data_IF_779573171175
#
_entry.id   IF_779573171175
#
_cell.length_a   1.000
_cell.length_b   1.000
_cell.length_c   1.000
_cell.angle_alpha   90.00
_cell.angle_beta   90.00
_cell.angle_gamma   90.00
#
_symmetry.space_group_name_H-M   'P 1'
#
loop_
_entity.id
_entity.type
_entity.pdbx_description
1 polymer ?
#
# COMPACT_ATOMS: atom_id res chain seq x y z
N UNK A 1 -22.75 15.25 -6.11
CA UNK A 1 -22.40 15.71 -4.81
C UNK A 1 -22.23 14.24 -3.56
N UNK A 2 -21.47 13.71 -3.59
CA UNK A 2 -20.95 12.53 -2.40
C UNK A 2 -19.29 12.76 -2.11
N UNK A 3 -19.39 13.61 -0.86
CA UNK A 3 -18.51 13.57 0.20
C UNK A 3 -18.21 12.10 0.88
N UNK A 4 -17.19 11.39 0.38
CA UNK A 4 -16.99 10.19 1.56
C UNK A 4 -15.92 10.68 2.87
N UNK A 5 -16.44 11.99 3.85
CA UNK A 5 -15.81 11.96 4.98
C UNK A 5 -15.29 10.51 5.10
N UNK A 6 -14.21 10.32 5.13
CA UNK A 6 -13.27 9.05 5.54
C UNK A 6 -13.80 9.36 7.26
N UNK A 7 -14.92 8.37 7.75
CA UNK A 7 -14.90 7.84 9.66
C UNK A 7 -14.13 7.61 9.98
N UNK A 8 -12.89 7.30 9.81
CA UNK A 8 -11.44 6.31 10.48
C UNK A 8 -10.10 7.39 10.81
N UNK A 9 -9.84 8.19 9.63
CA UNK A 9 -8.85 9.26 10.19
C UNK A 9 -8.49 10.30 10.96
N UNK A 10 -7.81 9.66 12.40
CA UNK A 10 -8.13 10.25 13.39
C UNK A 10 -7.95 11.77 13.19
N UNK A 11 -8.38 13.13 13.17
CA UNK A 11 -7.73 14.39 12.90
C UNK A 11 -7.04 14.81 14.13
N UNK A 12 -5.77 15.19 13.43
CA UNK A 12 -4.73 15.04 14.99
C UNK A 12 -4.80 16.81 14.54
N UNK A 13 -5.50 17.96 15.51
CA UNK A 13 -4.95 19.22 15.08
C UNK A 13 -4.14 19.55 16.30
N UNK A 14 -2.92 19.85 15.80
CA UNK A 14 -1.82 20.48 16.57
C UNK A 14 -2.16 21.72 16.74
N UNK A 15 -1.50 22.38 17.96
CA UNK A 15 -1.85 23.66 18.18
C UNK A 15 -0.71 24.56 17.47
N UNK A 16 -1.11 25.97 16.63
CA UNK A 16 -0.49 26.62 16.72
C UNK A 16 0.94 27.30 18.06
N UNK A 17 2.38 26.68 17.82
CA UNK A 17 3.12 27.51 19.10
C UNK A 17 4.14 28.70 17.79
N UNK A 18 3.99 29.94 18.57
CA UNK A 18 4.57 31.06 17.60
C UNK A 18 5.95 30.76 17.45
N UNK A 19 6.61 31.31 15.75
CA UNK A 19 8.12 31.01 16.31
C UNK A 19 8.88 31.73 16.58
N UNK A 20 10.11 31.15 16.45
CA UNK A 20 11.54 32.01 16.38
C UNK A 20 12.47 32.39 15.14
N UNK A 21 12.48 33.45 15.09
CA UNK A 21 13.21 33.60 13.50
C UNK A 21 14.56 33.37 13.70
N UNK A 22 15.25 32.19 13.23
CA UNK A 22 16.47 31.98 12.90
C UNK A 22 17.04 31.77 11.04
N UNK A 23 17.59 32.84 10.87
CA UNK A 23 17.95 33.35 9.21
C UNK A 23 18.31 32.07 8.67
N UNK A 24 17.47 31.12 8.20
CA UNK A 24 17.86 29.81 7.25
C UNK A 24 17.80 30.25 6.09
N UNK A 25 18.43 30.12 4.90
CA UNK A 25 18.41 30.62 3.54
C UNK A 25 17.13 29.78 2.68
N UNK A 26 16.42 29.82 2.55
CA UNK A 26 15.52 28.70 1.97
C UNK A 26 15.86 28.72 0.07
N UNK A 27 16.72 27.95 -0.07
CA UNK A 27 16.74 27.75 -1.26
C UNK A 27 15.23 26.97 -1.97
N UNK A 28 14.96 27.91 -2.80
CA UNK A 28 13.50 27.71 -3.36
C UNK A 28 13.15 26.74 -3.96
N UNK A 29 12.28 25.75 -3.70
CA UNK A 29 11.82 25.02 -4.38
C UNK A 29 10.06 24.90 -4.20
N UNK A 30 9.36 24.44 -4.78
CA UNK A 30 7.92 25.04 -5.45
C UNK A 30 6.90 24.42 -4.41
N UNK A 31 5.81 24.25 -3.29
CA UNK A 31 4.82 25.61 -4.36
C UNK A 31 3.52 25.29 -4.44
N UNK A 32 3.24 24.13 -4.40
CA UNK A 32 1.77 23.41 -4.43
C UNK A 32 1.09 24.25 -3.39
N UNK A 33 -0.41 25.35 -3.76
CA UNK A 33 -1.14 25.67 -3.26
C UNK A 33 -2.48 24.66 -3.29
N UNK A 34 -3.24 24.53 -1.88
CA UNK A 34 -2.77 24.93 -0.86
C UNK A 34 -1.74 23.71 -0.12
N UNK A 35 -0.41 24.30 0.34
CA UNK A 35 0.33 23.39 1.28
C UNK A 35 0.04 22.47 2.11
N UNK A 36 -0.13 21.07 1.65
CA UNK A 36 -0.78 20.34 2.65
C UNK A 36 0.59 19.29 3.19
N UNK A 37 0.50 19.08 4.38
CA UNK A 37 1.57 18.36 4.99
C UNK A 37 1.90 16.74 4.38
N UNK A 38 0.90 16.58 3.22
CA UNK A 38 1.04 15.21 2.43
C UNK A 38 1.97 15.64 0.98
N UNK A 39 1.98 16.46 0.75
CA UNK A 39 3.20 17.10 -0.50
C UNK A 39 4.53 17.61 0.32
N UNK A 40 5.27 16.90 -0.73
CA UNK A 40 6.80 16.63 -0.55
C UNK A 40 6.98 18.45 -1.15
N UNK A 41 7.91 18.99 -0.05
CA UNK A 41 8.38 20.49 -0.41
C UNK A 41 9.59 20.01 -1.65
N UNK A 42 9.67 18.64 -2.10
CA UNK A 42 11.13 18.82 -3.00
C UNK A 42 10.19 18.83 -4.34
N UNK A 43 8.84 18.66 -3.92
CA UNK A 43 7.98 18.47 -5.49
C UNK A 43 7.79 19.56 -6.27
N UNK A 44 8.11 19.39 -7.63
CA UNK A 44 8.28 19.75 -9.25
C UNK A 44 6.53 20.91 -9.10
N UNK A 45 6.64 22.05 -8.87
CA UNK A 45 5.30 23.26 -9.54
C UNK A 45 4.66 22.34 -10.45
N UNK A 46 5.39 21.70 -11.20
CA UNK A 46 4.55 21.25 -12.61
C UNK A 46 3.61 19.86 -12.17
N UNK A 47 4.02 19.27 -11.23
CA UNK A 47 3.36 17.72 -10.61
C UNK A 47 2.50 18.62 -9.85
N UNK A 48 2.04 19.89 -9.42
CA UNK A 48 0.70 20.69 -8.68
C UNK A 48 -0.70 20.25 -8.74
N UNK A 49 -0.75 20.25 -10.08
CA UNK A 49 -2.26 20.09 -11.27
C UNK A 49 -1.55 18.86 -12.13
N UNK A 50 -2.69 18.26 -12.66
CA UNK A 50 -2.73 17.83 -13.99
C UNK A 50 -3.80 17.70 -14.46
N UNK A 51 -4.12 17.58 -15.53
CA UNK A 51 -5.34 16.98 -16.61
C UNK A 51 -5.50 15.74 -16.53
N UNK A 52 -6.68 14.96 -16.37
CA UNK A 52 -6.80 13.37 -16.37
C UNK A 52 -7.50 13.15 -18.55
N UNK A 53 -7.33 11.67 -18.39
CA UNK A 53 -7.61 11.33 -19.66
C UNK A 53 -8.89 11.56 -20.24
N UNK A 54 -9.85 12.00 -19.30
CA UNK A 54 -11.40 12.58 -19.22
C UNK A 54 -11.37 14.13 -19.39
N UNK A 55 -10.69 14.71 -19.38
CA UNK A 55 -10.39 16.06 -19.24
C UNK A 55 -10.85 17.10 -18.17
N UNK A 56 -10.75 16.11 -16.58
CA UNK A 56 -11.06 16.99 -15.50
C UNK A 56 -9.78 17.21 -14.91
N UNK A 57 -9.82 18.49 -14.70
CA UNK A 57 -8.59 19.21 -13.56
C UNK A 57 -8.21 17.95 -12.45
N UNK A 58 -6.79 18.24 -12.08
CA UNK A 58 -6.90 17.56 -10.52
C UNK A 58 -5.62 17.66 -10.22
N UNK A 59 -5.85 18.04 -8.73
CA UNK A 59 -5.07 18.54 -7.69
C UNK A 59 -4.11 17.70 -6.90
N UNK A 60 -3.14 17.89 -6.68
CA UNK A 60 -1.89 16.85 -6.22
C UNK A 60 -2.52 16.87 -4.35
N UNK A 61 -2.55 15.85 -4.31
CA UNK A 61 -2.81 15.33 -2.87
C UNK A 61 -1.99 15.08 -1.67
N UNK A 62 -0.91 14.06 -2.73
CA UNK A 62 0.32 13.67 -1.95
C UNK A 62 1.09 13.05 -2.47
N UNK A 63 2.51 13.53 -2.46
CA UNK A 63 3.60 12.93 -2.79
C UNK A 63 4.90 12.66 -1.93
N UNK A 64 5.77 11.92 -2.26
CA UNK A 64 7.35 11.30 -1.99
C UNK A 64 7.95 11.86 -3.27
N UNK A 65 9.01 12.32 -3.44
CA UNK A 65 10.37 12.56 -3.86
C UNK A 65 11.53 11.79 -3.18
N UNK A 66 11.48 11.31 -2.36
CA UNK A 66 12.52 10.50 -1.44
C UNK A 66 13.99 11.31 -1.48
N UNK A 67 13.96 12.45 -1.76
CA UNK A 67 15.01 13.69 -2.11
C UNK A 67 16.38 13.47 -0.50
N UNK A 68 15.74 13.18 0.34
CA UNK A 68 16.21 13.45 1.81
C UNK A 68 17.13 11.79 2.22
N UNK A 69 18.25 11.62 1.50
CA UNK A 69 19.08 10.90 1.92
C UNK A 69 18.82 10.06 3.62
N UNK A 70 18.92 8.89 3.39
CA UNK A 70 19.12 8.37 4.52
C UNK A 70 17.94 8.27 5.69
N UNK A 71 16.63 8.47 4.96
CA UNK A 71 15.45 8.14 5.59
C UNK A 71 15.58 6.64 5.99
N UNK A 72 15.06 6.67 7.80
CA UNK A 72 14.50 5.37 8.02
C UNK A 72 13.07 4.83 7.58
N UNK A 73 12.92 3.64 7.51
CA UNK A 73 11.09 3.00 7.53
C UNK A 73 10.85 2.25 8.57
N UNK A 74 11.47 2.02 9.78
CA UNK A 74 10.95 1.00 10.74
C UNK A 74 10.05 1.56 11.18
N UNK A 75 9.16 1.31 11.74
CA UNK A 75 7.91 1.62 12.30
C UNK A 75 8.07 2.71 13.28
N UNK A 76 6.92 3.38 13.07
CA UNK A 76 7.30 4.73 13.60
C UNK A 76 8.62 6.37 13.35
N UNK A 77 9.23 5.65 12.66
CA UNK A 77 10.50 6.51 12.32
C UNK A 77 9.98 7.24 10.52
N UNK A 78 8.72 7.13 9.87
CA UNK A 78 8.08 8.00 8.72
C UNK A 78 7.02 7.91 8.76
N UNK A 79 6.26 9.25 8.35
CA UNK A 79 4.99 9.47 8.97
C UNK A 79 3.84 8.46 7.84
N UNK A 80 4.36 8.38 6.63
CA UNK A 80 3.46 7.97 5.50
C UNK A 80 3.79 5.96 5.39
N UNK A 81 4.87 5.62 5.50
CA UNK A 81 5.90 4.44 5.04
C UNK A 81 5.99 4.03 6.41
N UNK A 82 6.11 2.41 6.29
CA UNK A 82 6.13 1.44 7.20
C UNK A 82 7.13 0.04 6.33
N UNK A 83 8.15 -0.04 6.78
CA UNK A 83 8.61 -1.32 6.33
C UNK A 83 8.68 -2.78 7.21
N UNK A 84 8.15 -3.22 6.38
CA UNK A 84 7.66 -4.62 7.86
C UNK A 84 8.69 -5.66 7.10
N UNK A 85 8.70 -6.49 8.58
CA UNK A 85 9.19 -7.84 8.81
C UNK A 85 8.29 -8.81 8.70
N UNK A 86 8.31 -10.20 8.06
CA UNK A 86 7.39 -11.30 8.44
C UNK A 86 7.75 -12.28 6.59
N UNK A 87 6.65 -12.90 6.73
CA UNK A 87 6.86 -14.25 5.68
C UNK A 87 5.41 -14.19 4.66
N UNK A 88 5.70 -13.98 3.18
CA UNK A 88 4.66 -13.81 2.48
C UNK A 88 4.13 -15.41 2.41
N UNK A 89 3.16 -15.58 2.63
CA UNK A 89 2.15 -17.19 2.80
C UNK A 89 1.31 -17.44 2.26
N UNK A 90 1.12 -16.48 0.78
CA UNK A 90 -0.03 -16.53 0.26
C UNK A 90 0.52 -16.80 -1.52
N UNK A 91 1.76 -16.65 -1.99
CA UNK A 91 1.98 -17.01 -3.58
C UNK A 91 3.31 -17.80 -3.51
N UNK A 92 2.95 -18.48 -3.07
CA UNK A 92 4.82 -19.56 -2.85
C UNK A 92 5.99 -18.64 -2.31
N UNK A 93 5.87 -17.55 -1.99
CA UNK A 93 7.49 -16.60 -1.69
C UNK A 93 8.51 -17.13 -1.68
N UNK A 94 9.60 -17.17 -1.40
CA UNK A 94 10.79 -17.75 -0.87
C UNK A 94 11.46 -17.14 -0.43
N UNK A 95 11.33 -15.78 -0.15
CA UNK A 95 11.86 -14.76 0.61
C UNK A 95 11.16 -14.32 1.82
N UNK A 96 12.29 -13.70 2.63
CA UNK A 96 11.54 -13.26 3.82
C UNK A 96 11.70 -11.37 4.26
N UNK A 97 10.56 -10.87 4.27
CA UNK A 97 10.31 -8.98 4.29
C UNK A 97 11.27 -8.51 5.89
N UNK A 98 12.40 -7.45 5.45
CA UNK A 98 12.99 -7.60 6.65
C UNK A 98 13.03 -5.60 7.02
N UNK A 99 12.54 -5.17 7.90
CA UNK A 99 12.30 -3.51 8.27
C UNK A 99 14.01 -3.13 8.23
N UNK A 100 14.94 -3.71 8.41
CA UNK A 100 16.80 -2.93 8.49
C UNK A 100 16.95 -2.00 7.57
N UNK A 101 17.22 -1.12 8.02
CA UNK A 101 17.45 0.10 7.00
C UNK A 101 18.55 -0.19 5.84
N UNK A 102 19.49 -1.01 5.71
CA UNK A 102 20.22 -1.53 4.32
C UNK A 102 19.31 -2.23 3.28
N UNK A 103 17.75 -2.27 3.76
CA UNK A 103 17.30 -2.97 2.43
C UNK A 103 16.25 -1.94 2.23
N UNK A 104 15.71 -1.10 3.35
CA UNK A 104 14.66 0.26 2.61
C UNK A 104 15.28 1.86 2.91
N UNK A 105 16.31 2.53 2.11
CA UNK A 105 16.72 3.29 2.41
C UNK A 105 16.44 4.25 0.72
N UNK A 106 16.33 6.18 1.31
CA UNK A 106 16.58 6.86 0.11
C UNK A 106 17.93 7.09 0.09
N UNK A 107 18.50 7.24 -1.79
CA UNK A 107 19.65 7.41 -1.66
C UNK A 107 19.88 8.34 -2.89
N UNK A 108 20.40 9.02 -3.11
CA UNK A 108 20.36 10.29 -4.14
C UNK A 108 18.70 10.43 -5.11
N UNK A 109 17.52 11.06 -4.30
CA UNK A 109 16.87 11.16 -5.20
C UNK A 109 15.71 10.17 -5.40
N UNK A 110 15.96 8.51 -4.46
CA UNK A 110 15.02 7.65 -4.40
C UNK A 110 14.91 6.45 -3.86
N UNK A 111 13.92 6.15 -3.75
CA UNK A 111 13.57 5.05 -2.38
C UNK A 111 14.23 3.93 -3.31
N UNK A 112 14.79 3.45 -2.24
CA UNK A 112 16.08 1.89 -3.05
C UNK A 112 15.14 0.76 -1.90
N UNK A 113 15.10 -0.12 -2.94
CA UNK A 113 14.44 -1.62 -2.00
C UNK A 113 15.29 -3.20 -2.72
N UNK A 114 16.10 -3.47 -1.92
CA UNK A 114 17.39 -3.98 -1.69
C UNK A 114 17.13 -5.20 -2.19
N UNK A 115 17.72 -6.62 -2.85
CA UNK A 115 17.45 -7.52 -2.63
C UNK A 115 18.36 -8.35 -2.30
N UNK A 116 18.75 -9.71 -1.09
CA UNK A 116 20.08 -10.32 -1.24
C UNK A 116 19.98 -11.89 -0.89
N UNK A 117 20.81 -12.58 -1.00
CA UNK A 117 20.49 -13.76 -1.21
C UNK A 117 21.12 -14.82 -0.21
N UNK A 118 21.33 -13.90 1.06
CA UNK A 118 22.29 -13.90 1.93
C UNK A 118 22.11 -14.70 3.55
N UNK A 119 20.62 -15.91 3.25
CA UNK A 119 19.84 -16.07 4.23
C UNK A 119 19.29 -15.38 5.08
N UNK A 120 17.81 -15.31 4.85
CA UNK A 120 17.09 -14.01 6.21
C UNK A 120 16.50 -14.66 7.42
N UNK A 121 16.97 -14.01 8.36
CA UNK A 121 16.23 -14.91 9.45
C UNK A 121 15.65 -13.91 10.45
N UNK A 122 14.13 -14.36 10.24
CA UNK A 122 13.25 -13.76 11.50
C UNK A 122 11.89 -14.38 11.50
N UNK A 123 11.23 -14.59 12.62
CA UNK A 123 9.69 -15.22 12.69
C UNK A 123 10.04 -15.10 13.84
N UNK A 124 8.41 -14.72 14.43
CA UNK A 124 7.93 -14.91 15.53
C UNK A 124 6.66 -15.80 15.58
N UNK A 125 6.90 -16.62 16.65
CA UNK A 125 5.88 -17.91 15.82
C UNK A 125 4.60 -17.52 17.02
N UNK A 126 3.26 -18.54 16.59
CA UNK A 126 2.69 -18.50 16.48
C UNK A 126 2.14 -17.91 18.18
N UNK A 127 3.03 -18.12 19.39
CA UNK A 127 2.63 -17.27 20.66
C UNK A 127 3.70 -15.85 20.62
N UNK A 128 3.90 -15.07 19.12
CA UNK A 128 4.53 -13.83 19.88
C UNK A 128 6.34 -13.91 20.31
N UNK A 129 6.64 -15.21 20.14
CA UNK A 129 8.60 -15.19 20.26
C UNK A 129 8.93 -15.31 18.88
N UNK A 130 10.10 -14.91 19.29
CA UNK A 130 10.80 -15.13 17.93
C UNK A 130 11.94 -16.12 17.62
N UNK A 131 11.13 -16.77 16.51
CA UNK A 131 12.12 -18.02 16.53
C UNK A 131 12.88 -17.83 14.91
N UNK A 132 13.82 -18.62 14.74
CA UNK A 132 14.74 -18.52 12.97
C UNK A 132 14.17 -19.83 12.18
N UNK A 133 13.38 -19.17 11.00
CA UNK A 133 13.21 -19.74 9.91
C UNK A 133 14.35 -19.18 9.14
N UNK A 134 15.00 -19.84 8.08
CA UNK A 134 15.80 -19.51 7.16
C UNK A 134 15.00 -19.26 5.78
N UNK A 135 15.19 -18.05 4.96
CA UNK A 135 14.71 -18.19 3.96
C UNK A 135 15.79 -17.75 2.87
N UNK A 136 15.71 -18.41 1.80
CA UNK A 136 16.91 -18.13 0.42
C UNK A 136 16.99 -16.48 0.60
N UNK A 137 16.17 -15.46 0.40
CA UNK A 137 16.15 -14.37 -0.20
C UNK A 137 15.49 -13.76 1.06
N UNK A 138 16.10 -12.23 0.90
CA UNK A 138 16.04 -11.36 1.86
C UNK A 138 15.18 -9.80 1.17
N UNK A 139 14.50 -9.29 1.32
CA UNK A 139 13.41 -8.62 0.56
C UNK A 139 12.73 -7.60 1.43
N UNK A 140 12.66 -5.97 0.76
CA UNK A 140 11.72 -5.24 1.64
C UNK A 140 10.66 -5.27 1.07
N UNK A 141 9.69 -5.00 2.22
CA UNK A 141 8.24 -4.74 1.81
C UNK A 141 7.43 -3.50 2.29
N UNK A 142 7.32 -2.39 2.03
CA UNK A 142 6.89 -1.30 2.54
C UNK A 142 5.44 -0.75 2.33
N UNK A 143 4.82 -0.34 3.61
CA UNK A 143 3.21 0.21 3.53
C UNK A 143 2.94 1.20 3.77
N UNK A 144 2.14 1.76 3.42
CA UNK A 144 1.44 3.47 4.03
C UNK A 144 -0.20 2.82 4.58
N UNK A 145 -0.28 1.54 4.88
CA UNK A 145 -1.29 1.43 6.05
C UNK A 145 -1.57 2.05 7.21
N UNK A 146 -3.09 2.57 7.10
CA UNK A 146 -3.65 3.34 8.27
C UNK A 146 -2.70 4.81 8.39
N UNK A 147 -2.06 4.86 7.45
CA UNK A 147 -1.41 6.66 7.57
C UNK A 147 -1.93 7.34 6.49
N UNK A 148 -1.73 7.45 5.20
CA UNK A 148 -2.10 8.09 4.35
C UNK A 148 -3.82 7.35 3.31
N UNK A 149 -4.65 7.58 3.17
CA UNK A 149 -5.76 7.30 2.49
C UNK A 149 -6.86 8.08 1.44
N UNK A 150 -6.70 7.51 0.04
CA UNK A 150 -7.12 8.60 -0.77
C UNK A 150 -8.40 7.77 -1.34
N UNK A 151 -9.31 8.32 -1.82
CA UNK A 151 -10.24 7.46 -2.92
C UNK A 151 -11.07 8.43 -4.16
N UNK A 152 -10.16 7.53 -4.94
CA UNK A 152 -10.40 8.31 -6.28
C UNK A 152 -9.48 9.17 -6.49
N UNK A 153 -9.43 9.21 -7.90
CA UNK A 153 -7.91 9.87 -8.69
C UNK A 153 -6.66 9.22 -9.45
N UNK A 154 -6.26 9.85 -9.27
CA UNK A 154 -4.78 9.33 -10.14
C UNK A 154 -3.35 8.99 -9.28
N UNK A 155 -2.69 7.46 -9.74
CA UNK A 155 -1.85 7.44 -8.90
C UNK A 155 -0.37 7.26 -9.97
N UNK A 156 0.46 8.31 -9.72
CA UNK A 156 1.55 7.94 -10.55
C UNK A 156 2.87 7.57 -10.28
N UNK A 157 4.02 6.67 -10.59
CA UNK A 157 4.64 6.34 -10.03
C UNK A 157 5.90 6.18 -11.39
N UNK A 158 6.99 6.74 -10.95
CA UNK A 158 8.45 6.60 -11.82
C UNK A 158 9.29 5.39 -11.22
N UNK A 159 9.69 4.44 -11.49
CA UNK A 159 10.42 3.17 -10.90
C UNK A 159 11.57 2.78 -12.52
N UNK A 160 12.73 2.22 -11.72
CA UNK A 160 13.69 0.94 -12.02
C UNK A 160 13.70 -0.07 -11.35
N UNK A 161 13.38 -0.93 -12.14
CA UNK A 161 13.76 -2.35 -11.88
C UNK A 161 14.99 -3.08 -11.61
N UNK A 162 14.83 -3.81 -10.57
CA UNK A 162 15.89 -4.44 -10.29
C UNK A 162 16.33 -5.69 -11.50
N UNK A 163 17.46 -5.72 -11.71
CA UNK A 163 17.65 -7.13 -12.56
C UNK A 163 18.00 -6.50 -14.30
N UNK A 164 17.89 -7.48 -15.19
CA UNK A 164 17.77 -7.56 -15.97
C UNK A 164 16.21 -8.52 -16.57
N UNK A 165 15.24 -7.37 -17.79
CA UNK A 165 13.64 -8.32 -17.72
C UNK A 165 13.61 -9.52 -18.27
N UNK A 166 15.22 -10.22 -18.61
CA UNK A 166 14.63 -11.76 -18.98
C UNK A 166 15.40 -12.90 -17.61
N UNK A 167 15.80 -11.80 -16.09
CA UNK A 167 16.23 -12.66 -15.38
C UNK A 167 15.02 -13.30 -14.50
N UNK A 168 14.54 -14.36 -14.14
CA UNK A 168 13.36 -14.81 -13.34
C UNK A 168 13.62 -14.74 -12.13
N UNK A 169 12.16 -14.54 -11.69
CA UNK A 169 12.40 -15.18 -9.57
C UNK A 169 12.28 -13.67 -9.03
N UNK A 170 12.95 -12.33 -9.73
CA UNK A 170 12.47 -11.09 -9.13
C UNK A 170 11.09 -10.31 -9.68
N UNK A 171 10.40 -10.30 -8.12
CA UNK A 171 8.35 -9.82 -8.48
C UNK A 171 8.75 -8.58 -7.68
N UNK A 172 9.16 -7.40 -8.37
CA UNK A 172 8.77 -6.15 -7.79
C UNK A 172 7.11 -5.19 -8.48
N UNK A 173 6.18 -5.38 -7.16
CA UNK A 173 5.22 -4.34 -7.45
C UNK A 173 4.77 -3.56 -6.96
N UNK A 174 3.95 -2.73 -7.03
CA UNK A 174 3.52 -1.36 -6.40
C UNK A 174 1.82 -1.19 -7.08
N UNK A 175 1.43 -1.56 -5.93
CA UNK A 175 -0.05 -1.83 -5.43
C UNK A 175 -0.87 -1.39 -4.67
N UNK A 176 -2.02 -0.87 -4.50
CA UNK A 176 -3.08 -0.59 -3.80
C UNK A 176 -3.84 -1.56 -3.13
N UNK A 177 -4.42 -1.04 -1.45
CA UNK A 177 -4.98 -2.00 -1.03
C UNK A 177 -6.32 -1.44 -0.19
N UNK A 178 -7.24 -2.01 -0.29
CA UNK A 178 -8.86 -1.18 0.60
C UNK A 178 -8.15 -1.29 2.08
N UNK A 179 -8.34 0.05 2.59
CA UNK A 179 -7.73 0.29 3.98
C UNK A 179 -8.68 -1.22 5.43
N UNK A 180 -9.39 -1.59 5.08
CA UNK A 180 -10.25 -2.53 5.79
C UNK A 180 -9.62 -3.62 6.28
N UNK A 181 -8.15 -4.12 4.89
CA UNK A 181 -7.38 -5.55 5.43
C UNK A 181 -5.77 -4.39 5.63
N UNK A 182 -5.12 -5.41 6.64
CA UNK A 182 -3.46 -4.89 6.35
C UNK A 182 -2.73 -6.03 5.12
N UNK A 183 -2.17 -5.66 4.16
CA UNK A 183 -1.28 -6.34 3.55
C UNK A 183 -0.30 -7.47 4.23
N UNK A 184 -0.24 -8.55 3.77
CA UNK A 184 0.59 -9.85 4.74
C UNK A 184 -0.19 -10.26 6.20
N UNK A 185 -0.97 -9.58 6.67
CA UNK A 185 -1.68 -9.99 7.56
C UNK A 185 -3.19 -10.68 7.71
N UNK A 186 -2.86 -12.12 7.24
CA UNK A 186 -4.10 -12.36 6.43
C UNK A 186 -5.60 -12.59 7.52
N UNK A 187 -4.85 -12.49 8.87
CA UNK A 187 -6.12 -12.31 9.60
C UNK A 187 -6.95 -11.16 9.58
N UNK A 188 -6.51 -10.21 8.99
CA UNK A 188 -7.38 -8.14 8.98
C UNK A 188 -8.03 -8.58 7.35
N UNK A 189 -7.09 -9.72 6.41
CA UNK A 189 -7.84 -9.91 4.90
C UNK A 189 -9.10 -11.26 5.11
N UNK A 190 -9.42 -11.47 5.81
CA UNK A 190 -10.41 -12.51 5.81
C UNK A 190 -11.92 -12.44 5.31
N UNK A 191 -11.78 -12.69 4.33
CA UNK A 191 -13.04 -12.63 3.47
C UNK A 191 -13.47 -11.08 3.13
N UNK A 192 -12.49 -10.02 3.34
CA UNK A 192 -12.56 -9.02 3.23
C UNK A 192 -11.98 -8.32 2.05
N UNK A 193 -10.36 -9.71 1.81
CA UNK A 193 -9.83 -9.79 0.26
C UNK A 193 -9.96 -11.56 -0.07
N UNK A 194 -9.79 -11.40 -1.26
CA UNK A 194 -10.22 -10.97 -2.76
C UNK A 194 -11.51 -10.20 -3.11
N UNK A 195 -12.59 -10.37 -2.27
CA UNK A 195 -13.78 -10.76 -2.67
C UNK A 195 -14.67 -9.12 -2.67
N UNK A 196 -15.07 -8.44 -3.34
CA UNK A 196 -15.64 -7.38 -3.28
C UNK A 196 -17.18 -6.58 -4.04
N UNK A 197 -18.30 -7.39 -3.91
CA UNK A 197 -19.29 -7.34 -4.64
C UNK A 197 -20.18 -6.18 -4.30
N UNK A 198 -20.71 -5.97 -4.75
CA UNK A 198 -22.12 -5.08 -4.96
C UNK A 198 -23.52 -5.42 -5.26
N UNK A 199 -23.65 -6.37 -5.47
CA UNK A 199 -24.90 -6.91 -5.46
C UNK A 199 -25.50 -8.60 -4.68
N UNK A 200 -26.26 -8.60 -4.68
CA UNK A 200 -26.41 -10.04 -3.74
C UNK A 200 -27.51 -11.24 -4.57
N UNK A 201 -26.85 -12.02 -5.88
CA UNK A 201 -27.49 -12.50 -6.21
C UNK A 201 -28.25 -13.72 -5.65
N UNK A 202 -29.92 -14.30 -6.17
CA UNK A 202 -30.37 -15.17 -5.12
C UNK A 202 -31.40 -16.10 -6.16
N UNK A 203 -31.27 -17.09 -6.53
CA UNK A 203 -29.82 -17.88 -5.94
C UNK A 203 -28.48 -17.58 -6.24
N UNK A 204 -27.31 -17.93 -5.73
CA UNK A 204 -25.91 -17.34 -6.33
C UNK A 204 -26.12 -17.64 -7.57
N UNK A 205 -24.63 -17.63 -8.34
CA UNK A 205 -24.91 -17.31 -9.60
C UNK A 205 -23.51 -18.14 -9.73
N UNK A 206 -23.71 -19.58 -9.66
CA UNK A 206 -22.61 -20.51 -9.70
C UNK A 206 -21.80 -20.46 -10.81
N UNK A 207 -22.32 -20.43 -12.17
CA UNK A 207 -21.52 -19.97 -13.47
C UNK A 207 -20.46 -19.13 -13.09
N UNK A 208 -20.83 -17.70 -12.01
CA UNK A 208 -20.33 -16.69 -12.40
C UNK A 208 -18.95 -16.79 -10.96
N UNK A 209 -19.45 -17.89 -10.27
CA UNK A 209 -18.47 -18.02 -9.20
C UNK A 209 -18.89 -17.01 -7.79
N UNK A 210 -20.06 -16.68 -7.65
CA UNK A 210 -20.91 -15.29 -7.21
C UNK A 210 -21.67 -16.13 -5.98
N UNK A 211 -20.85 -16.45 -4.56
CA UNK A 211 -21.40 -16.41 -3.48
C UNK A 211 -21.36 -15.72 -3.06
N UNK A 212 -22.02 -14.54 -2.52
CA UNK A 212 -21.58 -13.29 -1.71
C UNK A 212 -21.64 -13.29 -0.11
N UNK A 213 -22.79 -14.20 0.46
CA UNK A 213 -22.42 -14.67 1.66
C UNK A 213 -21.97 -15.86 2.16
N UNK A 214 -21.02 -16.36 1.36
CA UNK A 214 -20.40 -17.26 1.49
C UNK A 214 -18.80 -17.06 1.55
N UNK A 215 -18.36 -15.86 0.67
CA UNK A 215 -17.01 -15.56 0.03
C UNK A 215 -17.00 -13.94 1.18
N UNK A 216 -17.58 -13.24 0.96
CA UNK A 216 -17.14 -11.50 0.98
C UNK A 216 -17.83 -11.69 2.98
N UNK A 217 -17.30 -11.35 3.69
CA UNK A 217 -17.52 -10.67 5.09
C UNK A 217 -18.37 -9.46 5.51
N UNK A 218 -18.14 -8.53 4.49
CA UNK A 218 -19.46 -7.51 4.30
C UNK A 218 -20.16 -7.38 3.50
N UNK A 219 -20.77 -8.24 2.95
CA UNK A 219 -21.88 -8.22 1.46
C UNK A 219 -22.67 -7.26 1.83
N UNK A 220 -23.42 -7.10 0.56
CA UNK A 220 -24.56 -6.59 0.19
C UNK A 220 -25.97 -7.23 0.51
N UNK A 221 -25.42 -8.59 1.22
CA UNK A 221 -26.66 -9.64 1.42
C UNK A 221 -27.31 -9.25 2.73
N UNK A 222 -26.26 -8.36 3.63
CA UNK A 222 -26.47 -8.41 5.32
C UNK A 222 -27.61 -7.27 5.07
N UNK A 223 -28.76 -7.51 6.16
CA UNK A 223 -29.92 -6.49 6.62
C UNK A 223 -29.31 -5.79 8.03
N UNK A 224 -30.38 -4.95 8.11
CA UNK A 224 -29.89 -4.18 8.85
C UNK A 224 -29.57 -4.17 10.54
N UNK A 225 -30.07 -5.79 10.72
CA UNK A 225 -30.15 -6.49 11.75
C UNK A 225 -28.63 -6.83 11.96
N UNK A 226 -28.19 -7.52 10.82
CA UNK A 226 -26.67 -7.97 10.94
C UNK A 226 -25.55 -6.74 11.12
N UNK A 227 -25.94 -5.38 10.37
CA UNK A 227 -24.61 -4.18 9.99
C UNK A 227 -24.92 -3.71 11.45
N UNK A 228 -26.33 -2.99 12.19
CA UNK A 228 -26.38 -1.68 12.58
C UNK A 228 -25.21 -2.01 14.19
N UNK A 229 -25.20 -3.09 14.30
CA UNK A 229 -24.42 -3.21 15.43
C UNK A 229 -23.19 -2.86 15.38
N UNK A 230 -22.28 -3.24 14.33
CA UNK A 230 -21.18 -2.69 13.84
C UNK A 230 -20.96 -0.93 13.81
N UNK A 231 -22.15 -0.59 13.27
CA UNK A 231 -22.56 0.80 12.72
C UNK A 231 -21.85 1.07 11.23
N UNK A 232 -22.25 -0.60 10.75
CA UNK A 232 -22.16 -0.64 9.04
C UNK A 232 -23.86 0.06 8.38
N UNK A 233 -23.57 0.18 7.20
CA UNK A 233 -24.85 0.63 6.37
C UNK A 233 -25.02 -0.52 5.95
N UNK A 234 -26.68 -1.16 5.80
CA UNK A 234 -27.45 -1.92 5.63
C UNK A 234 -27.35 -2.49 4.31
N UNK A 235 -27.39 -3.20 3.73
CA UNK A 235 -26.81 -3.60 2.27
C UNK A 235 -26.09 -2.76 1.21
N UNK A 236 -24.63 -2.86 1.82
CA UNK A 236 -23.61 -2.11 1.28
C UNK A 236 -22.09 -3.31 1.44
N UNK A 237 -22.01 -3.91 0.44
CA UNK A 237 -20.40 -4.78 0.18
C UNK A 237 -19.36 -4.24 0.79
N UNK A 238 -18.62 -4.55 0.83
CA UNK A 238 -17.37 -3.76 1.32
C UNK A 238 -16.00 -4.88 1.25
N UNK A 239 -14.32 -4.38 0.71
CA UNK A 239 -13.93 -4.99 0.83
C UNK A 239 -12.56 -4.34 0.65
N UNK A 240 -11.62 -5.14 0.88
CA UNK A 240 -9.97 -4.94 1.27
C UNK A 240 -9.47 -5.14 -0.06
N UNK A 241 -10.22 -4.32 -1.24
CA UNK A 241 -9.69 -4.28 -3.09
C UNK A 241 -8.13 -4.07 -3.19
N UNK A 242 -7.79 -5.04 -3.76
CA UNK A 242 -5.72 -5.03 -4.42
C UNK A 242 -6.12 -4.46 -5.89
N UNK A 243 -5.64 -3.68 -6.32
CA UNK A 243 -5.18 -2.82 -7.64
C UNK A 243 -3.90 -2.76 -7.84
N UNK A 244 -3.26 -3.66 -8.13
CA UNK A 244 -1.72 -3.64 -8.80
C UNK A 244 -2.22 -2.54 -10.14
N UNK A 245 -0.79 -1.68 -10.11
CA UNK A 245 -0.36 -0.59 -10.88
C UNK A 245 1.00 -1.16 -11.18
N UNK A 246 1.83 -2.05 -10.96
CA UNK A 246 2.84 -2.58 -11.26
C UNK A 246 2.83 -3.96 -10.59
N UNK A 247 2.85 -4.96 -11.56
CA UNK A 247 3.20 -6.42 -11.04
C UNK A 247 3.67 -7.27 -12.12
N UNK A 248 5.12 -7.53 -12.30
CA UNK A 248 5.88 -8.26 -12.92
C UNK A 248 7.20 -9.14 -12.62
N UNK A 249 6.27 -10.19 -13.24
CA UNK A 249 8.13 -11.68 -13.28
C UNK A 249 8.34 -11.34 -14.24
N UNK A 250 9.32 -11.02 -14.21
CA UNK A 250 10.50 -10.77 -15.25
C UNK A 250 11.22 -12.23 -15.64
N UNK A 251 11.43 -12.61 -16.85
CA UNK A 251 12.16 -13.97 -17.20
C UNK A 251 11.62 -14.71 -18.14
N UNK A 252 12.39 -15.58 -18.93
CA UNK A 252 11.96 -16.46 -19.66
C UNK A 252 11.70 -17.56 -19.80
N UNK A 253 10.18 -17.18 -19.78
CA UNK A 253 9.08 -18.42 -18.80
C UNK A 253 8.76 -19.52 -20.37
N UNK A 254 9.44 -20.16 -19.79
CA UNK A 254 9.50 -21.57 -20.62
C UNK A 254 8.49 -22.23 -20.48
N UNK A 255 7.02 -22.08 -20.67
CA UNK A 255 5.91 -22.96 -20.82
C UNK A 255 6.44 -23.95 -21.19
N UNK A 256 6.23 -25.01 -20.12
CA UNK A 256 6.50 -26.27 -20.50
C UNK A 256 4.49 -26.99 -20.33
N UNK A 257 4.31 -26.79 -21.58
CA UNK A 257 3.18 -27.48 -22.11
C UNK A 257 3.54 -28.82 -21.82
N UNK A 258 3.59 -29.56 -20.84
CA UNK A 258 4.07 -30.73 -20.61
C UNK A 258 3.44 -31.91 -21.63
N UNK A 259 4.42 -32.38 -22.74
CA UNK A 259 3.63 -33.42 -23.31
C UNK A 259 3.30 -35.01 -22.59
#
# INVERSE_FOLDING_TARGET
LLHPQCILCPSMRIPFLTAIWGALVFTAGSQCPPTTEWIDPDTPASACTMTDVRGNQLELVFSDEFNVDGRSFQDGDDPVWTSIIGFPGTNSQINAYTDQKDYTYTKGGYLRLKVTADGAKVEYDKSGSWVTDTRTYQTPMMQGFNKFCFTEGVVQLSAEFPGRGNQPGLWPAFWLFGNLGRATVLTTTEKLWPWSYNHCPEPANEEANQHPREQQRINKCMGAAETEPYGLWPNQGRGAIEIDIIETMPGMVKFDYGA
#
